data_IF_988500151987
#
_entry.id   IF_988500151987
#
_cell.length_a   1.000
_cell.length_b   1.000
_cell.length_c   1.000
_cell.angle_alpha   90.00
_cell.angle_beta   90.00
_cell.angle_gamma   90.00
#
_symmetry.space_group_name_H-M   'P 1'
#
loop_
_entity.id
_entity.type
_entity.pdbx_description
1 polymer ?
#
# COMPACT_ATOMS: atom_id res chain seq x y z
N UNK A 1 21.66 -9.40 16.64
CA UNK A 1 21.01 -9.25 15.29
C UNK A 1 19.80 -8.50 15.35
N UNK A 2 19.47 -7.71 14.08
CA UNK A 2 18.45 -6.27 14.38
C UNK A 2 17.35 -7.41 14.50
N UNK A 3 16.03 -7.16 14.97
CA UNK A 3 15.28 -7.52 15.21
C UNK A 3 13.92 -7.54 13.75
N UNK A 4 13.72 -7.58 13.00
CA UNK A 4 12.74 -7.64 11.83
C UNK A 4 11.89 -7.08 12.06
N UNK A 5 11.26 -6.01 11.48
CA UNK A 5 9.46 -5.53 11.76
C UNK A 5 8.78 -6.81 10.95
N UNK A 6 7.89 -7.76 11.19
CA UNK A 6 7.16 -8.49 10.56
C UNK A 6 5.38 -7.91 10.22
N UNK A 7 4.44 -8.44 9.97
CA UNK A 7 3.45 -8.57 9.36
C UNK A 7 2.73 -8.59 10.97
N UNK A 8 2.95 -9.36 11.68
CA UNK A 8 2.65 -10.32 12.55
C UNK A 8 2.82 -9.11 13.71
N UNK A 9 4.56 -8.55 13.81
CA UNK A 9 4.55 -7.26 14.58
C UNK A 9 3.75 -6.17 14.47
N UNK A 10 3.56 -5.54 13.26
CA UNK A 10 2.79 -4.37 13.25
C UNK A 10 1.44 -4.77 14.03
N UNK A 11 0.88 -5.69 13.84
CA UNK A 11 -0.23 -6.11 14.18
C UNK A 11 -0.27 -5.96 15.98
N UNK A 12 0.59 -6.48 16.66
CA UNK A 12 1.02 -6.62 18.02
C UNK A 12 1.01 -4.82 18.48
N UNK A 13 1.83 -4.35 17.56
CA UNK A 13 2.03 -2.96 17.81
C UNK A 13 0.40 -2.02 17.70
N UNK A 14 -0.26 -2.48 16.57
CA UNK A 14 -1.50 -1.71 16.90
C UNK A 14 -2.34 -2.12 18.10
N UNK A 15 -2.29 -3.34 18.12
CA UNK A 15 -3.11 -3.99 19.59
C UNK A 15 -2.29 -3.42 21.22
N UNK A 16 -0.69 -2.87 21.42
CA UNK A 16 -0.39 -2.20 22.30
C UNK A 16 -0.50 -0.97 21.82
N UNK A 17 -1.32 -0.08 20.90
CA UNK A 17 -1.82 1.31 20.84
C UNK A 17 -0.19 2.23 20.66
N UNK A 18 0.98 1.28 19.85
CA UNK A 18 2.05 1.53 19.17
C UNK A 18 2.07 2.10 18.04
N UNK A 19 2.46 3.90 18.15
CA UNK A 19 2.38 4.24 16.60
C UNK A 19 3.62 3.85 15.49
N UNK A 20 3.38 3.45 14.41
CA UNK A 20 3.60 2.90 13.49
C UNK A 20 3.90 4.11 12.17
N UNK A 21 5.54 4.34 11.94
CA UNK A 21 6.17 4.96 10.91
C UNK A 21 5.88 4.46 9.78
N UNK A 22 5.52 4.85 8.48
CA UNK A 22 5.94 4.76 7.19
C UNK A 22 6.20 5.35 6.60
N UNK A 23 7.20 5.65 5.58
CA UNK A 23 7.78 6.57 4.91
C UNK A 23 8.16 5.84 3.65
N UNK A 24 7.69 6.28 2.70
CA UNK A 24 8.01 6.17 0.69
C UNK A 24 9.82 6.33 1.03
N UNK A 25 10.52 4.97 -0.04
CA UNK A 25 11.85 5.00 -0.27
C UNK A 25 11.82 4.13 -2.13
N UNK A 26 12.42 4.70 -2.51
CA UNK A 26 12.59 4.51 -3.64
C UNK A 26 14.32 4.18 -4.37
N UNK A 27 15.43 4.31 -3.35
CA UNK A 27 16.67 3.99 -3.92
C UNK A 27 17.27 3.35 -2.52
N UNK A 28 18.31 3.02 -2.94
CA UNK A 28 19.28 2.68 -1.54
C UNK A 28 19.67 3.13 -0.32
N UNK A 29 20.03 4.42 -0.95
CA UNK A 29 20.10 5.57 0.25
C UNK A 29 19.79 5.75 0.79
N UNK A 30 18.17 6.29 0.90
CA UNK A 30 17.12 6.58 1.50
C UNK A 30 17.18 5.76 2.16
N UNK A 31 16.59 4.16 1.38
CA UNK A 31 16.03 2.69 2.05
C UNK A 31 16.78 2.88 3.34
N UNK A 32 18.02 3.39 3.36
CA UNK A 32 18.87 2.58 4.83
C UNK A 32 18.71 3.54 5.81
N UNK A 33 18.92 5.16 5.37
CA UNK A 33 19.06 6.22 6.00
C UNK A 33 17.84 6.13 6.76
N UNK A 34 16.29 5.94 6.33
CA UNK A 34 15.36 5.76 6.68
C UNK A 34 15.34 4.36 7.62
N UNK A 35 15.60 3.19 7.22
CA UNK A 35 15.80 2.11 8.38
C UNK A 35 16.72 2.15 9.44
N UNK A 36 17.72 2.65 9.36
CA UNK A 36 18.74 3.34 10.46
C UNK A 36 18.13 4.05 11.31
N UNK A 37 16.78 5.02 11.20
CA UNK A 37 16.30 6.02 11.63
C UNK A 37 15.44 5.41 12.44
N UNK A 38 15.04 3.92 12.08
CA UNK A 38 13.91 3.32 12.86
C UNK A 38 12.35 3.09 12.62
N UNK A 39 12.43 3.73 11.48
CA UNK A 39 11.00 3.50 10.62
C UNK A 39 10.65 2.36 10.22
N UNK A 40 9.36 2.11 10.68
CA UNK A 40 8.68 0.33 11.11
C UNK A 40 8.10 0.09 9.37
N UNK A 41 7.67 1.09 8.87
CA UNK A 41 7.16 0.26 7.21
C UNK A 41 7.88 1.28 6.32
N UNK A 42 9.28 0.60 5.24
CA UNK A 42 9.21 1.39 4.17
C UNK A 42 8.37 1.03 3.36
N UNK A 43 7.85 1.84 2.32
CA UNK A 43 6.85 1.58 0.99
C UNK A 43 7.62 2.42 -0.27
N UNK A 44 7.29 0.91 -1.36
CA UNK A 44 7.73 1.60 -2.34
C UNK A 44 6.54 1.77 -3.38
N UNK A 45 6.23 3.77 -3.39
CA UNK A 45 5.10 4.03 -3.78
C UNK A 45 5.22 4.05 -5.72
N UNK A 46 4.01 3.60 -6.12
CA UNK A 46 3.93 4.44 -7.52
C UNK A 46 3.72 5.55 -7.82
N UNK A 47 4.09 6.24 -6.57
CA UNK A 47 4.07 7.62 -6.88
C UNK A 47 5.72 8.12 -7.41
N UNK A 48 6.42 7.36 -7.10
CA UNK A 48 7.62 7.16 -8.13
C UNK A 48 7.89 7.62 -9.34
N UNK A 49 6.88 7.45 -10.30
CA UNK A 49 6.51 8.46 -11.08
C UNK A 49 6.29 9.06 -11.22
N UNK A 50 5.61 10.28 -10.39
CA UNK A 50 5.81 11.86 -9.62
C UNK A 50 7.01 12.54 -8.98
N UNK A 51 7.49 11.46 -8.28
CA UNK A 51 9.07 12.30 -7.40
C UNK A 51 10.05 11.68 -8.09
N UNK A 52 9.96 10.65 -8.67
CA UNK A 52 11.34 10.39 -9.31
C UNK A 52 12.04 10.53 -10.59
N UNK A 53 10.58 10.44 -11.77
CA UNK A 53 10.84 9.95 -12.67
C UNK A 53 10.08 11.22 -13.12
N UNK A 54 9.63 12.44 -12.89
CA UNK A 54 8.92 13.76 -12.79
C UNK A 54 7.57 13.57 -14.20
N UNK A 55 6.98 12.46 -14.17
CA UNK A 55 6.02 12.20 -14.45
C UNK A 55 4.70 13.07 -13.94
N UNK A 56 3.59 13.78 -14.77
CA UNK A 56 2.34 14.19 -13.91
C UNK A 56 1.66 13.39 -13.34
N UNK A 57 1.68 12.03 -13.10
CA UNK A 57 0.61 11.24 -12.96
C UNK A 57 1.39 9.71 -12.40
N UNK A 58 1.01 8.69 -11.72
CA UNK A 58 1.41 7.39 -11.57
C UNK A 58 1.21 6.08 -12.56
N UNK A 59 0.16 6.57 -13.40
CA UNK A 59 -0.23 5.59 -13.94
C UNK A 59 0.49 5.04 -15.28
N UNK A 60 1.17 6.14 -15.83
CA UNK A 60 2.42 5.61 -16.82
C UNK A 60 3.53 4.63 -15.69
N UNK A 61 3.71 4.15 -15.03
CA UNK A 61 4.28 3.55 -14.12
C UNK A 61 4.60 2.26 -13.98
N UNK A 62 5.17 1.35 -14.58
CA UNK A 62 5.21 -0.15 -14.84
C UNK A 62 5.41 -1.13 -13.71
N UNK A 63 4.95 -1.80 -13.60
CA UNK A 63 5.44 -3.22 -13.43
C UNK A 63 7.14 -3.61 -12.80
N UNK A 64 7.79 -3.44 -13.92
CA UNK A 64 9.38 -3.83 -14.42
C UNK A 64 10.06 -2.89 -13.62
N UNK A 65 9.34 -1.15 -13.33
CA UNK A 65 10.26 -0.29 -12.25
C UNK A 65 9.88 -0.57 -11.77
N UNK A 66 8.40 -0.72 -11.23
CA UNK A 66 8.05 -0.80 -9.48
C UNK A 66 9.13 -2.28 -8.79
N UNK A 67 9.39 -3.55 -9.79
CA UNK A 67 10.14 -4.71 -9.41
C UNK A 67 11.78 -4.13 -8.76
N UNK A 68 11.90 -3.26 -9.94
CA UNK A 68 13.24 -2.44 -9.70
C UNK A 68 13.42 -1.76 -8.61
N UNK A 69 12.66 -0.77 -8.85
CA UNK A 69 13.12 0.38 -7.06
C UNK A 69 12.69 -0.47 -5.80
N UNK A 70 11.47 -1.82 -6.24
CA UNK A 70 11.70 -2.35 -4.73
C UNK A 70 12.87 -3.10 -4.08
N UNK A 71 13.20 -3.89 -5.25
CA UNK A 71 14.86 -4.65 -5.45
C UNK A 71 15.97 -3.79 -4.96
N UNK A 72 15.95 -2.56 -4.67
CA UNK A 72 17.04 -1.40 -4.75
C UNK A 72 16.41 -1.21 -3.25
N UNK A 73 14.98 -1.05 -3.20
CA UNK A 73 14.77 -0.87 -1.49
C UNK A 73 15.00 -1.77 -0.47
N UNK A 74 15.05 -3.04 -0.91
CA UNK A 74 15.43 -4.02 -0.38
C UNK A 74 16.86 -4.47 0.41
N UNK A 75 17.39 -3.87 -0.76
CA UNK A 75 19.00 -4.23 -0.64
C UNK A 75 19.51 -3.01 0.48
N UNK A 76 18.86 -1.74 0.36
CA UNK A 76 19.16 -1.33 1.54
C UNK A 76 18.60 -1.12 3.15
N UNK A 77 17.64 -2.27 3.19
CA UNK A 77 16.64 -2.09 4.71
C UNK A 77 17.13 -3.06 5.13
N UNK A 78 17.60 -3.49 6.25
CA UNK A 78 17.79 -4.48 7.44
C UNK A 78 16.61 -5.09 8.37
N UNK A 79 15.66 -4.07 8.82
CA UNK A 79 14.29 -3.76 10.06
C UNK A 79 13.15 -4.11 9.33
N UNK A 80 12.90 -2.51 8.58
CA UNK A 80 11.73 -2.45 8.25
C UNK A 80 11.14 -3.54 7.50
N UNK A 81 9.37 -3.45 7.40
CA UNK A 81 8.63 -4.38 6.66
C UNK A 81 8.83 -3.98 5.20
N UNK A 82 9.00 -4.32 4.11
CA UNK A 82 8.82 -4.04 3.02
C UNK A 82 7.47 -4.49 2.18
N UNK A 83 6.85 -3.08 1.73
CA UNK A 83 5.89 -3.20 0.95
C UNK A 83 6.20 -2.19 -0.54
N UNK A 84 5.74 -3.21 -1.18
CA UNK A 84 5.45 -2.12 -2.82
C UNK A 84 3.49 -2.35 -3.26
N UNK A 85 3.91 -1.18 -4.04
CA UNK A 85 2.50 -0.91 -4.92
C UNK A 85 2.16 -1.58 -5.97
N UNK A 86 1.98 -2.36 -6.40
CA UNK A 86 1.24 -2.98 -7.42
C UNK A 86 0.48 -1.42 -8.67
N UNK A 87 1.17 -1.32 -9.24
CA UNK A 87 1.12 -0.28 -9.97
C UNK A 87 -0.40 -0.21 -10.99
N UNK A 88 -0.88 0.59 -11.57
CA UNK A 88 -2.09 0.65 -12.18
C UNK A 88 -1.84 -0.09 -13.45
N UNK A 89 -2.96 -1.24 -13.81
CA UNK A 89 -3.34 -2.67 -14.61
C UNK A 89 -2.66 -3.53 -14.30
N UNK A 90 -2.15 -4.11 -13.53
CA UNK A 90 -1.03 -4.48 -12.65
C UNK A 90 -2.00 -5.79 -11.84
N UNK A 91 -3.32 -5.12 -11.64
CA UNK A 91 -4.34 -6.18 -10.76
C UNK A 91 -5.85 -5.99 -10.82
N UNK A 92 -5.85 -4.87 -11.90
CA UNK A 92 -7.36 -4.74 -12.38
C UNK A 92 -7.61 -5.47 -13.65
N UNK A 93 -6.64 -6.14 -14.25
CA UNK A 93 -7.21 -7.12 -15.57
C UNK A 93 -7.76 -8.25 -15.03
N UNK A 94 -7.21 -9.28 -14.16
CA UNK A 94 -7.86 -10.71 -13.86
C UNK A 94 -7.17 -10.64 -12.67
N UNK A 95 -7.82 -11.18 -11.49
CA UNK A 95 -7.04 -12.43 -10.27
C UNK A 95 -5.95 -13.00 -10.63
N UNK A 96 -6.09 -14.02 -11.62
CA UNK A 96 -4.96 -14.65 -12.14
C UNK A 96 -3.56 -13.63 -11.97
N UNK A 97 -4.35 -12.77 -12.38
CA UNK A 97 -2.64 -12.10 -13.15
C UNK A 97 -2.52 -10.46 -11.99
N UNK A 98 -3.17 -10.31 -11.28
CA UNK A 98 -2.85 -9.65 -9.76
C UNK A 98 -2.10 -10.50 -8.93
N UNK A 99 -2.64 -11.60 -8.59
CA UNK A 99 -1.81 -13.17 -8.02
C UNK A 99 -0.25 -13.39 -8.56
N UNK A 100 -0.15 -13.29 -9.91
CA UNK A 100 1.23 -13.36 -10.61
C UNK A 100 2.20 -12.32 -10.43
N UNK A 101 1.44 -11.11 -10.84
CA UNK A 101 2.31 -9.88 -10.09
C UNK A 101 2.50 -9.60 -8.46
N UNK A 102 2.00 -10.12 -7.84
CA UNK A 102 1.89 -10.10 -6.52
C UNK A 102 2.77 -10.74 -6.04
N UNK A 103 3.40 -12.29 -6.81
CA UNK A 103 4.43 -12.94 -6.50
C UNK A 103 5.56 -12.71 -7.20
N UNK A 104 5.32 -11.82 -7.89
CA UNK A 104 6.82 -11.26 -8.82
C UNK A 104 7.65 -9.78 -7.87
N UNK A 105 6.70 -9.61 -7.03
CA UNK A 105 6.99 -8.40 -6.10
C UNK A 105 8.00 -9.25 -4.95
N UNK A 106 7.30 -10.23 -4.51
CA UNK A 106 8.33 -11.04 -3.57
C UNK A 106 9.35 -11.52 -4.18
N UNK A 107 9.26 -12.38 -5.23
CA UNK A 107 10.10 -13.10 -5.51
C UNK A 107 11.38 -12.41 -6.07
N UNK A 108 11.10 -11.27 -7.41
CA UNK A 108 11.94 -10.85 -7.94
C UNK A 108 12.50 -8.91 -6.98
N UNK A 109 11.55 -8.56 -6.13
CA UNK A 109 11.59 -7.74 -5.88
C UNK A 109 12.10 -7.83 -4.39
N UNK A 110 11.87 -8.30 -3.78
CA UNK A 110 12.16 -8.53 -2.12
C UNK A 110 11.20 -7.74 -1.29
N UNK A 111 9.75 -7.71 -1.89
CA UNK A 111 9.29 -7.11 -0.97
C UNK A 111 8.32 -8.27 -0.04
N UNK A 112 7.66 -7.93 1.22
CA UNK A 112 6.88 -8.52 2.17
C UNK A 112 5.67 -8.49 2.49
N UNK A 113 5.15 -7.44 1.52
CA UNK A 113 3.65 -7.25 0.83
C UNK A 113 3.57 -6.37 0.15
N UNK A 114 2.67 -6.63 -0.56
CA UNK A 114 1.90 -5.20 -1.48
C UNK A 114 0.99 -4.64 -1.24
N UNK A 115 0.87 -3.00 -1.71
CA UNK A 115 -0.15 -2.73 -1.52
C UNK A 115 -1.22 -2.61 -2.88
N UNK A 116 -2.47 -2.01 -2.73
CA UNK A 116 -3.33 -2.32 -3.86
C UNK A 116 -4.47 -1.25 -3.62
N UNK A 117 -4.65 -0.67 -4.69
CA UNK A 117 -5.64 0.62 -4.19
C UNK A 117 -7.37 0.13 -4.62
N UNK A 118 -8.43 0.81 -3.97
CA UNK A 118 -9.52 0.24 -4.20
C UNK A 118 -10.67 -0.62 -2.99
N UNK A 119 -11.43 -0.76 -2.86
CA UNK A 119 -12.08 -1.03 -2.01
C UNK A 119 -13.05 -2.47 -2.24
N UNK A 120 -14.57 -2.60 -2.19
CA UNK A 120 -15.51 -3.11 -2.96
C UNK A 120 -14.70 -3.98 -3.74
N UNK A 121 -14.38 -3.05 -4.85
CA UNK A 121 -14.44 -3.77 -6.39
C UNK A 121 -12.94 -4.57 -5.94
N UNK A 122 -12.19 -4.46 -5.31
CA UNK A 122 -10.97 -5.19 -5.48
C UNK A 122 -10.95 -6.43 -3.95
N UNK A 123 -11.95 -6.57 -3.63
CA UNK A 123 -12.53 -7.27 -2.41
C UNK A 123 -11.64 -9.04 -2.63
N UNK A 124 -12.05 -9.19 -4.19
CA UNK A 124 -11.97 -10.82 -4.43
C UNK A 124 -9.69 -11.10 -4.89
N UNK A 125 -9.82 -9.79 -5.46
CA UNK A 125 -8.48 -10.01 -5.85
C UNK A 125 -7.67 -9.96 -4.28
N UNK A 126 -7.61 -8.63 -3.82
CA UNK A 126 -7.54 -9.07 -2.29
C UNK A 126 -7.48 -10.46 -1.26
N UNK A 127 -8.52 -10.95 -1.53
CA UNK A 127 -8.49 -12.45 -0.71
C UNK A 127 -7.91 -13.47 -1.67
N UNK A 128 -7.25 -13.69 -2.92
CA UNK A 128 -7.27 -14.32 -3.55
C UNK A 128 -5.87 -14.15 -3.21
N UNK A 129 -5.10 -12.67 -2.75
CA UNK A 129 -3.88 -12.86 -3.11
C UNK A 129 -3.48 -13.21 -1.60
N UNK A 130 -3.95 -12.69 -0.70
CA UNK A 130 -3.43 -13.23 0.61
C UNK A 130 -3.94 -14.65 0.90
N UNK A 131 -4.53 -15.25 0.61
CA UNK A 131 -4.76 -16.92 0.60
C UNK A 131 -3.50 -17.27 -0.59
N UNK A 132 -2.79 -16.44 -1.35
CA UNK A 132 -1.22 -17.46 -1.25
C UNK A 132 -0.21 -17.33 -0.42
N UNK A 133 -0.58 -16.47 0.81
CA UNK A 133 0.15 -16.42 1.81
C UNK A 133 0.63 -14.86 1.30
N UNK A 134 0.66 -14.37 0.93
CA UNK A 134 1.50 -12.48 0.87
C UNK A 134 0.24 -11.49 0.89
N UNK A 135 1.06 -11.14 2.53
CA UNK A 135 0.54 -9.97 3.10
C UNK A 135 -0.27 -8.71 2.23
N UNK A 136 -1.17 -8.39 2.02
CA UNK A 136 -2.00 -7.16 1.52
C UNK A 136 -2.30 -5.64 2.27
N UNK A 137 -1.39 -4.91 2.10
CA UNK A 137 -1.79 -3.48 2.54
C UNK A 137 -3.09 -2.86 1.74
N UNK A 138 -4.05 -2.51 2.03
CA UNK A 138 -5.18 -1.85 1.27
C UNK A 138 -4.77 -0.34 0.97
N UNK A 139 -5.82 0.07 0.14
CA UNK A 139 -5.41 2.02 0.02
C UNK A 139 -7.05 2.65 -0.78
N UNK A 140 -8.21 3.02 0.53
CA UNK A 140 -8.90 3.69 0.06
C UNK A 140 -9.11 5.23 0.41
N UNK A 141 -9.98 5.81 -0.41
CA UNK A 141 -10.16 7.23 -0.41
C UNK A 141 -9.74 8.22 -1.60
N UNK A 142 -8.66 8.76 -1.57
CA UNK A 142 -8.31 9.42 -2.58
C UNK A 142 -6.71 8.61 -3.26
N UNK A 143 -7.06 7.57 -4.07
CA UNK A 143 -6.78 6.63 -5.02
C UNK A 143 -6.07 7.45 -6.79
N UNK A 144 -4.94 7.93 -6.44
CA UNK A 144 -3.93 7.95 -7.44
C UNK A 144 -4.28 7.75 -9.22
N UNK A 145 -4.56 6.51 -8.72
CA UNK A 145 -4.95 5.60 -9.43
C UNK A 145 -6.19 6.11 -10.31
N UNK A 146 -6.61 6.52 -9.94
CA UNK A 146 -8.14 6.93 -10.05
C UNK A 146 -8.09 8.38 -10.17
N UNK A 147 -7.06 9.43 -10.71
CA UNK A 147 -7.40 10.38 -10.73
C UNK A 147 -8.34 10.61 -11.91
N UNK A 148 -8.19 10.10 -12.91
CA UNK A 148 -9.46 10.75 -14.17
C UNK A 148 -10.74 10.32 -14.03
N UNK A 149 -10.46 9.70 -13.07
CA UNK A 149 -12.53 9.17 -12.15
C UNK A 149 -12.74 10.58 -11.37
N UNK A 150 -11.62 11.29 -10.43
CA UNK A 150 -11.93 11.72 -9.29
C UNK A 150 -12.17 13.20 -10.04
N UNK A 151 -11.64 14.02 -11.38
CA UNK A 151 -11.66 14.85 -12.02
C UNK A 151 -9.89 15.58 -11.17
N UNK A 152 -9.31 15.01 -10.52
CA UNK A 152 -8.35 15.31 -10.14
C UNK A 152 -7.95 15.03 -8.58
N UNK A 153 -6.68 15.66 -7.89
CA UNK A 153 -6.61 15.17 -6.08
C UNK A 153 -7.57 15.77 -5.49
N UNK A 154 -8.85 15.61 -5.62
CA UNK A 154 -9.45 16.19 -4.03
C UNK A 154 -9.99 15.41 -3.04
N UNK A 155 -10.36 16.20 -2.00
CA UNK A 155 -10.61 15.23 -0.53
C UNK A 155 -11.85 14.48 -0.70
N UNK A 156 -11.89 13.11 -0.46
CA UNK A 156 -12.81 12.04 -0.51
C UNK A 156 -13.69 12.24 0.47
N UNK A 157 -14.88 11.59 0.52
CA UNK A 157 -15.90 11.11 2.08
C UNK A 157 -16.82 12.93 2.38
N UNK A 158 -16.49 13.82 1.40
CA UNK A 158 -17.67 15.12 1.61
C UNK A 158 -18.77 14.67 1.31
N UNK A 159 -19.72 14.50 2.82
CA UNK A 159 -20.98 14.18 2.68
C UNK A 159 -21.60 13.03 3.77
N UNK A 160 -22.41 12.76 4.16
CA UNK A 160 -23.13 11.35 4.56
C UNK A 160 -22.79 9.87 3.51
N UNK A 161 -23.27 10.29 2.12
CA UNK A 161 -23.09 9.21 1.46
C UNK A 161 -21.72 8.67 0.60
N UNK A 162 -21.38 9.49 0.18
CA UNK A 162 -19.45 9.63 0.08
C UNK A 162 -18.86 8.96 1.38
N UNK A 163 -19.19 9.40 2.62
CA UNK A 163 -18.12 8.89 3.86
C UNK A 163 -18.61 7.45 3.96
N UNK A 164 -19.98 7.16 3.80
CA UNK A 164 -20.39 5.83 3.85
C UNK A 164 -19.47 5.03 3.14
N UNK A 165 -19.70 5.41 2.04
CA UNK A 165 -19.23 4.54 0.83
C UNK A 165 -17.34 4.35 0.80
N UNK A 166 -16.61 5.45 1.70
CA UNK A 166 -15.56 5.03 1.83
C UNK A 166 -15.43 3.96 3.07
N UNK A 167 -16.30 4.08 4.35
CA UNK A 167 -16.65 3.11 5.28
C UNK A 167 -16.55 1.63 4.39
N UNK A 168 -17.66 1.25 3.76
CA UNK A 168 -18.01 0.20 2.87
C UNK A 168 -16.81 -0.46 2.19
N UNK A 169 -16.14 0.47 1.42
CA UNK A 169 -14.13 0.03 0.87
C UNK A 169 -13.38 -0.02 1.99
N UNK A 170 -13.01 0.26 2.91
CA UNK A 170 -12.19 0.25 4.08
C UNK A 170 -12.71 -1.48 4.40
N UNK A 171 -14.26 -1.10 4.97
CA UNK A 171 -14.76 -2.69 6.06
C UNK A 171 -14.66 -4.16 4.49
N UNK A 172 -14.76 -3.54 3.21
CA UNK A 172 -14.30 -4.87 2.79
C UNK A 172 -13.07 -4.85 1.59
N UNK A 173 -12.01 -4.40 2.42
CA UNK A 173 -10.49 -4.35 2.45
C UNK A 173 -10.17 -5.52 3.60
N UNK A 174 -10.84 -4.84 5.02
CA UNK A 174 -10.75 -5.64 6.01
C UNK A 174 -10.96 -7.31 5.77
N UNK A 175 -12.30 -7.15 5.37
CA UNK A 175 -13.00 -8.36 5.21
C UNK A 175 -11.91 -9.09 3.97
N UNK A 176 -11.31 -8.49 3.01
CA UNK A 176 -9.93 -9.26 1.73
C UNK A 176 -9.49 -10.14 3.14
N UNK A 177 -8.80 -9.76 4.07
CA UNK A 177 -7.81 -10.00 4.95
C UNK A 177 -6.91 -9.21 5.17
N UNK A 178 -6.63 -7.74 4.35
CA UNK A 178 -5.59 -6.94 4.73
C UNK A 178 -5.45 -6.89 6.05
N UNK A 179 -3.97 -6.58 5.98
CA UNK A 179 -3.11 -6.15 7.38
C UNK A 179 -3.36 -4.94 8.15
N UNK A 180 -3.48 -3.91 6.87
CA UNK A 180 -3.03 -2.61 7.14
C UNK A 180 -4.60 -2.00 5.81
N UNK A 181 -4.74 -0.43 6.10
CA UNK A 181 -5.56 0.27 5.14
C UNK A 181 -4.79 1.83 5.19
N UNK A 182 -4.61 2.11 3.73
CA UNK A 182 -4.19 3.69 3.92
C UNK A 182 -5.45 4.56 3.50
N UNK A 183 -6.03 5.41 4.23
CA UNK A 183 -6.74 6.09 4.25
C UNK A 183 -6.24 7.43 3.80
N UNK A 184 -6.37 7.88 2.57
CA UNK A 184 -5.45 9.03 1.67
C UNK A 184 -6.71 10.23 1.64
N UNK A 185 -6.37 11.44 1.85
CA UNK A 185 -7.20 12.65 1.17
C UNK A 185 -8.86 12.50 1.62
N UNK A 186 -9.11 11.96 2.60
CA UNK A 186 -10.61 11.90 3.18
C UNK A 186 -10.73 12.84 3.96
N UNK A 187 -12.08 13.49 4.24
CA UNK A 187 -12.50 14.44 5.22
C UNK A 187 -12.33 14.18 6.70
N UNK A 188 -11.26 15.04 7.53
CA UNK A 188 -11.03 14.80 9.01
C UNK A 188 -12.56 13.99 9.78
N UNK A 189 -12.39 13.56 10.02
CA UNK A 189 -13.28 12.73 11.10
C UNK A 189 -13.63 11.49 11.45
N UNK A 190 -13.82 10.88 9.52
CA UNK A 190 -14.34 9.51 9.38
C UNK A 190 -13.16 8.73 9.25
N UNK A 191 -11.84 9.04 9.36
CA UNK A 191 -10.61 8.09 9.82
C UNK A 191 -10.92 7.78 11.17
N UNK A 192 -11.22 8.83 12.23
CA UNK A 192 -11.56 8.91 13.67
C UNK A 192 -12.49 7.62 14.05
N UNK A 193 -13.85 7.70 13.17
CA UNK A 193 -14.58 6.52 12.86
C UNK A 193 -14.49 5.21 12.99
N UNK A 194 -13.54 4.73 12.95
CA UNK A 194 -13.03 3.49 12.51
C UNK A 194 -12.07 3.14 13.79
N UNK A 195 -11.02 4.00 14.11
CA UNK A 195 -10.28 3.33 15.11
C UNK A 195 -10.82 3.28 16.18
N UNK A 196 -12.49 2.93 16.59
CA UNK A 196 -12.83 3.01 17.77
C UNK A 196 -13.90 1.40 17.46
N UNK A 197 -13.34 0.53 16.05
CA UNK A 197 -14.10 -1.00 16.14
C UNK A 197 -13.00 -1.65 16.82
#
# INVERSE_FOLDING_TARGET
MVEKVTVPEIVKMKQAGRKIAVLTAYDYSFARILDDAGIDILLVGDSVGSVVQGRDSTLPVTLEEMIYHTRIVARGRKRALLVADMPFISYQVSVEEAKRNAGRFLSEGGAEAVKIEGGVQVLKTIEAIVQMGIPVMGHVGLTPQSVHRFGGYKVQGKGKEAGEKILRDALAVEEGGAFSVVLEGIQIGRASCRERV
#
